data_IF_501205265916
#
_entry.id   IF_501205265916
#
_cell.length_a   1.000
_cell.length_b   1.000
_cell.length_c   1.000
_cell.angle_alpha   90.00
_cell.angle_beta   90.00
_cell.angle_gamma   90.00
#
_symmetry.space_group_name_H-M   'P 1'
#
loop_
_entity.id
_entity.type
_entity.pdbx_description
1 polymer ?
#
# COMPACT_ATOMS: atom_id res chain seq x y z
N UNK A 1 -14.57 0.37 6.22
CA UNK A 1 -14.54 1.29 6.50
C UNK A 1 -14.00 1.68 7.93
N UNK A 2 -13.24 2.43 8.41
CA UNK A 2 -12.98 2.72 10.00
C UNK A 2 -12.89 4.53 10.51
N UNK A 3 -13.78 4.62 10.87
CA UNK A 3 -14.24 6.66 10.91
C UNK A 3 -14.08 6.64 12.54
N UNK A 4 -13.32 7.48 13.11
CA UNK A 4 -13.20 8.06 14.43
C UNK A 4 -13.18 6.59 15.57
N UNK A 5 -12.66 5.91 15.22
CA UNK A 5 -12.46 4.11 15.79
C UNK A 5 -13.61 3.59 15.42
N UNK A 6 -14.47 3.87 14.72
CA UNK A 6 -15.73 2.59 14.29
C UNK A 6 -15.67 2.14 13.18
N UNK A 7 -16.13 0.45 13.50
CA UNK A 7 -15.92 0.00 12.25
C UNK A 7 -17.09 -0.12 11.40
N UNK A 8 -17.12 0.36 9.86
CA UNK A 8 -17.98 0.37 8.84
C UNK A 8 -17.99 -0.88 7.62
N UNK A 9 -18.83 -1.60 7.77
CA UNK A 9 -19.21 -2.37 6.73
C UNK A 9 -19.15 -2.09 4.91
N UNK A 10 -18.19 -2.23 3.97
CA UNK A 10 -17.82 -1.66 3.04
C UNK A 10 -18.33 -2.33 1.85
N UNK A 11 -19.54 -3.35 2.08
CA UNK A 11 -19.68 -4.27 0.89
C UNK A 11 -18.81 -5.52 0.84
N UNK A 12 -19.33 -6.69 0.40
CA UNK A 12 -19.05 -7.88 0.08
C UNK A 12 -17.93 -7.92 -0.92
N UNK A 13 -16.75 -8.47 0.00
CA UNK A 13 -15.24 -8.61 -1.38
C UNK A 13 -14.78 -7.71 -1.82
N UNK A 14 -15.14 -6.64 -1.83
CA UNK A 14 -14.47 -5.27 -2.58
C UNK A 14 -13.79 -4.16 -1.17
N UNK A 15 -12.39 -3.96 -1.73
CA UNK A 15 -10.90 -3.20 -1.40
C UNK A 15 -12.03 -1.41 -1.33
N UNK A 16 -12.32 -1.02 -2.66
CA UNK A 16 -12.69 0.28 -2.58
C UNK A 16 -14.33 0.34 -3.01
N UNK A 17 -15.25 0.77 -2.10
CA UNK A 17 -16.50 0.57 -2.13
C UNK A 17 -17.27 1.12 -3.81
N UNK A 18 -18.44 1.13 -3.71
CA UNK A 18 -18.58 1.69 -5.13
C UNK A 18 -18.82 3.73 -5.09
N UNK A 19 -18.64 4.42 -6.04
CA UNK A 19 -18.66 5.91 -5.68
C UNK A 19 -19.68 6.63 -4.80
N UNK A 20 -21.03 6.03 -4.83
CA UNK A 20 -22.07 6.23 -3.93
C UNK A 20 -22.17 6.18 -2.31
N UNK A 21 -21.17 5.09 -2.51
CA UNK A 21 -20.75 4.58 -0.89
C UNK A 21 -19.30 5.09 -0.41
N UNK A 22 -18.43 5.35 -1.33
CA UNK A 22 -17.45 6.14 -0.84
C UNK A 22 -17.56 7.75 -0.83
N UNK A 23 -18.23 8.30 -1.26
CA UNK A 23 -19.01 9.37 -1.15
C UNK A 23 -19.54 9.76 0.37
N UNK A 24 -20.50 8.56 0.82
CA UNK A 24 -21.41 8.54 2.09
C UNK A 24 -20.33 8.29 3.18
N UNK A 25 -19.20 7.57 2.94
CA UNK A 25 -17.95 7.61 3.94
C UNK A 25 -17.45 8.69 3.78
N UNK A 26 -17.04 9.26 2.97
CA UNK A 26 -16.23 10.99 2.84
C UNK A 26 -17.00 11.48 3.55
N UNK A 27 -18.61 11.82 3.64
CA UNK A 27 -19.61 12.44 4.69
C UNK A 27 -19.43 12.47 5.82
N UNK A 28 -19.15 11.04 6.30
CA UNK A 28 -19.78 10.73 7.99
C UNK A 28 -18.45 10.80 8.33
N UNK A 29 -17.19 11.00 7.31
CA UNK A 29 -15.33 11.36 7.83
C UNK A 29 -15.86 13.06 8.50
N UNK A 30 -16.37 14.01 7.42
CA UNK A 30 -15.94 15.15 7.82
C UNK A 30 -17.20 15.29 8.66
N UNK A 31 -18.13 14.55 8.83
CA UNK A 31 -19.39 14.78 9.65
C UNK A 31 -18.56 14.12 11.20
N UNK A 32 -17.39 13.50 11.64
CA UNK A 32 -17.24 12.90 12.73
C UNK A 32 -15.70 13.95 12.91
N UNK A 33 -15.69 14.80 12.35
CA UNK A 33 -14.46 16.17 12.35
C UNK A 33 -13.27 15.44 12.12
N UNK A 34 -13.32 14.07 11.12
CA UNK A 34 -11.53 13.63 10.48
C UNK A 34 -11.03 15.12 9.63
N UNK A 35 -10.01 14.90 10.20
CA UNK A 35 -9.19 15.90 8.94
C UNK A 35 -8.22 15.45 7.88
N UNK A 36 -8.50 13.96 8.15
CA UNK A 36 -7.42 12.85 6.84
C UNK A 36 -8.49 11.98 6.58
N UNK A 37 -8.76 11.61 5.52
CA UNK A 37 -9.14 10.40 5.22
C UNK A 37 -8.23 9.81 4.15
N UNK A 38 -7.89 8.57 4.50
CA UNK A 38 -6.80 7.58 3.51
C UNK A 38 -7.65 6.47 2.80
N UNK A 39 -7.92 6.57 1.80
CA UNK A 39 -8.32 5.52 0.90
C UNK A 39 -7.67 4.90 -0.02
N UNK A 40 -7.79 3.46 0.61
CA UNK A 40 -6.91 2.38 -0.50
C UNK A 40 -7.93 1.94 -1.98
N UNK A 41 -7.13 2.49 -3.10
CA UNK A 41 -7.63 2.45 -4.42
C UNK A 41 -6.80 1.36 -5.16
N UNK A 42 -7.80 0.82 -5.47
CA UNK A 42 -7.38 -0.41 -6.56
C UNK A 42 -7.24 0.23 -7.54
N UNK A 43 -7.12 -0.78 -9.00
CA UNK A 43 -7.18 -0.51 -10.23
C UNK A 43 -8.01 -0.36 -10.52
N UNK A 44 -9.32 -1.38 -10.81
CA UNK A 44 -10.61 -1.75 -10.88
C UNK A 44 -11.21 -0.46 -10.32
N UNK A 45 -10.84 -0.04 -8.99
CA UNK A 45 -11.73 1.27 -8.59
C UNK A 45 -11.23 2.58 -9.24
N UNK A 46 -9.98 2.39 -9.80
CA UNK A 46 -9.95 3.66 -10.64
C UNK A 46 -10.21 3.49 -12.43
N UNK A 47 -10.23 2.31 -12.49
CA UNK A 47 -11.15 2.09 -13.83
C UNK A 47 -12.43 1.94 -13.92
N UNK A 48 -12.83 1.40 -12.85
CA UNK A 48 -14.32 1.96 -12.76
C UNK A 48 -14.84 3.45 -12.70
N UNK A 49 -14.01 3.96 -11.98
CA UNK A 49 -14.56 5.61 -11.93
C UNK A 49 -15.23 5.46 -10.43
N UNK A 50 -14.85 4.41 -9.41
CA UNK A 50 -15.75 4.28 -8.01
C UNK A 50 -14.68 5.48 -7.43
N UNK A 51 -14.06 5.95 -7.65
CA UNK A 51 -13.58 7.43 -6.56
C UNK A 51 -13.51 8.84 -7.77
N UNK A 52 -14.54 8.96 -9.06
CA UNK A 52 -14.78 9.67 -9.52
C UNK A 52 -15.12 10.96 -8.65
N UNK A 53 -15.17 12.25 -8.88
CA UNK A 53 -15.33 13.57 -7.92
C UNK A 53 -14.55 13.55 -6.63
N UNK A 54 -13.17 12.91 -6.91
CA UNK A 54 -12.32 13.22 -5.53
C UNK A 54 -11.16 13.72 -6.28
N UNK A 55 -10.70 14.79 -5.38
CA UNK A 55 -9.83 15.50 -5.44
C UNK A 55 -8.81 15.15 -4.21
N UNK A 56 -7.50 14.17 -4.55
CA UNK A 56 -6.76 13.54 -3.81
C UNK A 56 -5.47 14.46 -3.68
N UNK A 57 -5.29 15.05 -2.15
CA UNK A 57 -4.33 15.84 -1.62
C UNK A 57 -3.30 15.04 -2.03
N UNK A 58 -2.66 13.81 -1.84
CA UNK A 58 -1.52 12.86 -1.75
C UNK A 58 -2.17 11.34 -2.47
N UNK A 59 -1.81 11.11 -4.11
CA UNK A 59 -1.49 9.61 -4.59
C UNK A 59 -0.89 8.60 -3.92
N UNK A 60 -0.28 7.74 -3.57
CA UNK A 60 0.59 7.44 -3.47
C UNK A 60 0.81 6.22 -4.13
N UNK A 61 1.78 5.95 -4.87
CA UNK A 61 1.47 4.34 -5.78
C UNK A 61 3.11 3.48 -5.25
N UNK A 62 2.97 2.69 -4.52
CA UNK A 62 3.66 1.72 -3.96
C UNK A 62 4.95 0.40 -4.70
N UNK A 63 3.96 -0.01 -5.58
CA UNK A 63 4.74 -0.75 -6.90
C UNK A 63 4.06 -1.21 -7.60
N UNK A 64 4.18 -1.41 -8.69
CA UNK A 64 3.24 -2.49 -9.90
C UNK A 64 4.22 -4.11 -10.61
N UNK A 65 3.26 -4.53 -9.94
CA UNK A 65 3.35 -6.53 -9.79
C UNK A 65 2.93 -6.38 -11.30
N UNK A 66 3.18 -7.99 -11.91
CA UNK A 66 2.63 -8.63 -12.81
C UNK A 66 1.20 -9.01 -11.79
N UNK A 67 0.37 -8.70 -11.70
CA UNK A 67 -1.20 -8.42 -11.32
C UNK A 67 -2.13 -8.61 -12.04
N UNK A 68 -3.41 -9.10 -12.05
CA UNK A 68 -4.97 -8.62 -12.67
C UNK A 68 -4.51 -8.57 -14.07
N UNK A 69 -3.60 -8.97 -14.39
CA UNK A 69 -3.53 -9.30 -16.51
C UNK A 69 -5.12 -9.75 -16.72
N UNK A 70 -5.48 -10.29 -16.18
CA UNK A 70 -6.37 -11.60 -16.19
C UNK A 70 -7.97 -10.10 -16.68
N UNK A 71 -7.86 -9.09 -16.30
CA UNK A 71 -8.26 -7.98 -16.62
C UNK A 71 -8.23 -7.08 -17.07
N UNK A 72 -6.76 -6.27 -16.87
CA UNK A 72 -5.79 -5.47 -17.70
C UNK A 72 -5.57 -6.00 -19.06
N UNK A 73 -5.29 -7.38 -19.37
CA UNK A 73 -4.91 -7.63 -20.42
C UNK A 73 -3.37 -7.69 -20.31
N UNK A 74 -2.67 -6.43 -20.41
CA UNK A 74 -1.17 -6.47 -20.41
C UNK A 74 -0.39 -5.32 -19.11
N UNK A 75 0.48 -5.50 -18.69
CA UNK A 75 1.48 -5.00 -17.90
C UNK A 75 0.97 -3.28 -18.04
N UNK A 76 1.11 -2.34 -19.32
CA UNK A 76 1.33 -1.19 -19.40
C UNK A 76 -0.73 -0.95 -19.29
N UNK A 77 -0.95 -1.24 -19.66
CA UNK A 77 -2.59 -0.83 -19.19
C UNK A 77 -2.88 -1.44 -17.86
N UNK A 78 -2.10 -2.04 -16.84
CA UNK A 78 -2.26 -1.70 -15.93
C UNK A 78 -1.91 -1.16 -15.02
N UNK A 79 -0.33 -0.65 -15.56
CA UNK A 79 0.41 0.50 -15.14
C UNK A 79 -0.19 1.77 -15.32
N UNK A 80 -0.79 1.96 -16.44
CA UNK A 80 -1.29 3.28 -17.24
C UNK A 80 -2.80 3.55 -15.91
N UNK A 81 -3.60 2.29 -15.87
CA UNK A 81 -4.61 2.27 -14.88
C UNK A 81 -4.47 2.93 -13.35
N UNK A 82 -3.14 2.26 -13.02
CA UNK A 82 -2.85 2.55 -11.56
C UNK A 82 -2.48 4.32 -11.89
N UNK A 83 -1.77 4.44 -12.59
CA UNK A 83 -1.08 5.92 -12.67
C UNK A 83 -2.19 7.08 -12.71
N UNK A 84 -3.47 6.67 -12.66
CA UNK A 84 -4.63 8.00 -12.85
C UNK A 84 -5.05 8.25 -11.43
N UNK A 85 -4.31 7.50 -10.46
CA UNK A 85 -4.66 7.73 -9.26
C UNK A 85 -3.27 9.26 -8.86
N UNK A 86 -2.04 9.19 -9.73
CA UNK A 86 -0.84 10.32 -9.29
C UNK A 86 -1.55 11.48 -10.00
N UNK A 87 -2.21 10.99 -11.79
CA UNK A 87 -2.90 11.94 -12.21
C UNK A 87 -3.85 13.17 -12.00
N UNK A 88 -4.71 12.32 -11.00
CA UNK A 88 -6.26 12.94 -9.74
C UNK A 88 -5.60 13.28 -8.68
N UNK A 89 -4.20 13.47 -8.27
CA UNK A 89 -3.83 13.44 -7.29
C UNK A 89 -3.20 15.38 -7.07
N UNK A 90 -2.61 16.02 -6.28
CA UNK A 90 -2.22 17.70 -6.30
C UNK A 90 -0.16 16.92 -6.20
N UNK A 91 -0.20 15.86 -5.22
CA UNK A 91 1.27 15.29 -5.37
C UNK A 91 1.17 13.66 -5.31
N UNK A 92 2.39 13.18 -6.16
CA UNK A 92 2.32 11.61 -6.93
C UNK A 92 3.39 11.49 -5.42
N UNK A 93 3.48 10.69 -4.87
CA UNK A 93 4.51 9.86 -4.42
C UNK A 93 4.79 8.42 -4.76
N UNK A 94 5.61 8.21 -5.16
CA UNK A 94 6.39 6.81 -6.16
C UNK A 94 7.89 6.08 -5.39
N UNK A 95 7.52 5.20 -5.69
CA UNK A 95 8.87 4.45 -4.98
C UNK A 95 9.66 4.01 -5.91
N UNK A 96 11.30 5.00 -6.14
CA UNK A 96 12.01 5.20 -7.15
C UNK A 96 12.55 3.82 -7.28
N UNK A 97 13.04 2.38 -6.35
CA UNK A 97 13.57 1.56 -6.56
C UNK A 97 12.67 0.35 -7.63
N UNK A 98 11.13 0.74 -7.47
CA UNK A 98 10.21 0.10 -8.42
C UNK A 98 10.43 -0.08 -9.82
N UNK A 99 10.46 -0.67 -10.64
CA UNK A 99 10.87 -1.07 -12.25
C UNK A 99 10.06 0.27 -12.84
N UNK A 100 8.52 0.37 -12.47
CA UNK A 100 7.35 0.90 -13.33
C UNK A 100 7.67 2.53 -12.87
N UNK A 101 9.19 2.60 -12.07
CA UNK A 101 9.55 4.08 -11.96
C UNK A 101 9.92 5.01 -13.36
N UNK A 102 10.35 4.29 -14.07
CA UNK A 102 10.81 5.07 -15.27
C UNK A 102 9.76 5.02 -16.07
N UNK A 103 8.84 4.39 -16.48
CA UNK A 103 7.54 4.48 -17.05
C UNK A 103 6.78 5.52 -16.39
N UNK A 104 6.60 5.53 -14.95
CA UNK A 104 5.68 6.92 -14.38
C UNK A 104 6.32 7.73 -14.71
N UNK A 105 7.61 8.67 -14.55
CA UNK A 105 8.47 9.37 -14.74
C UNK A 105 8.17 10.03 -16.42
N UNK A 106 7.40 9.10 -17.45
CA UNK A 106 7.85 9.52 -18.64
C UNK A 106 5.87 10.30 -18.27
N UNK A 107 5.78 10.49 -17.08
CA UNK A 107 4.05 10.98 -17.19
C UNK A 107 4.36 12.15 -16.42
N UNK A 108 5.58 12.78 -15.89
CA UNK A 108 5.95 13.72 -14.72
C UNK A 108 5.49 15.14 -15.37
N UNK A 109 5.38 15.37 -16.55
CA UNK A 109 4.65 16.71 -17.11
C UNK A 109 3.15 16.81 -17.02
N UNK A 110 2.84 15.36 -16.11
CA UNK A 110 0.75 15.26 -16.06
C UNK A 110 0.63 15.33 -14.37
N UNK A 111 2.25 15.99 -13.56
CA UNK A 111 1.79 15.80 -12.15
C UNK A 111 2.70 17.21 -11.68
N UNK A 112 1.57 17.69 -11.21
CA UNK A 112 2.13 19.15 -10.44
C UNK A 112 3.03 19.36 -9.92
N UNK A 113 3.42 17.66 -8.72
CA UNK A 113 4.42 17.53 -7.77
C UNK A 113 4.56 16.43 -7.70
N UNK A 114 6.03 15.67 -8.13
CA UNK A 114 6.41 14.13 -7.66
C UNK A 114 7.59 14.22 -6.54
N UNK A 115 7.33 13.24 -5.81
CA UNK A 115 7.81 12.38 -4.90
C UNK A 115 8.71 11.27 -4.72
N UNK A 116 9.69 11.41 -4.26
CA UNK A 116 10.14 9.72 -4.62
C UNK A 116 10.56 9.26 -3.09
N UNK A 117 10.40 8.16 -3.12
CA UNK A 117 10.87 7.66 -1.69
C UNK A 117 11.66 6.06 -2.19
N UNK A 118 12.55 5.56 -1.50
CA UNK A 118 13.52 4.36 -1.77
C UNK A 118 14.74 4.05 -0.69
N UNK A 119 15.27 3.08 -1.39
CA UNK A 119 16.13 2.42 -0.22
C UNK A 119 17.64 2.37 -0.79
N UNK A 120 17.25 1.85 -2.23
CA UNK A 120 18.42 1.61 -2.88
C UNK A 120 19.18 2.67 -3.89
N UNK A 121 18.21 3.42 -4.13
CA UNK A 121 18.66 4.85 -5.06
C UNK A 121 18.32 6.13 -4.30
N UNK A 122 18.84 7.16 -5.12
CA UNK A 122 19.09 8.33 -4.35
C UNK A 122 17.21 8.79 -4.41
N UNK A 123 16.68 9.29 -3.42
CA UNK A 123 15.60 9.42 -3.30
C UNK A 123 14.78 10.60 -2.07
N UNK A 124 13.74 11.59 -2.87
CA UNK A 124 13.22 12.86 -1.73
C UNK A 124 13.54 11.83 0.11
N UNK A 125 12.80 10.71 0.12
CA UNK A 125 12.57 10.05 0.95
C UNK A 125 13.22 8.71 1.36
N UNK A 126 14.54 8.57 2.07
CA UNK A 126 15.21 7.71 1.83
C UNK A 126 15.85 6.91 3.98
N UNK A 127 16.40 5.73 4.02
CA UNK A 127 16.69 5.90 5.49
C UNK A 127 17.71 6.68 5.86
N UNK A 128 18.53 7.24 5.13
CA UNK A 128 19.84 8.74 5.01
C UNK A 128 19.39 9.55 6.27
N UNK A 129 18.26 10.31 5.16
CA UNK A 129 17.58 11.28 5.59
C UNK A 129 16.42 11.86 6.41
N UNK A 130 15.45 10.43 6.41
CA UNK A 130 14.70 10.28 7.75
C UNK A 130 15.05 8.47 8.77
N UNK A 131 15.71 9.22 9.76
CA UNK A 131 15.77 7.59 10.64
C UNK A 131 14.58 7.73 11.27
N UNK A 132 14.75 6.06 11.59
CA UNK A 132 12.87 5.55 11.96
C UNK A 132 13.58 4.39 12.55
N UNK A 133 12.35 3.57 13.74
CA UNK A 133 12.79 2.38 13.89
C UNK A 133 11.45 1.35 14.08
N UNK A 134 11.68 0.56 13.62
CA UNK A 134 10.63 -0.45 13.84
C UNK A 134 10.79 -1.98 13.70
N UNK A 135 10.02 -2.65 14.18
CA UNK A 135 9.95 -4.31 14.78
C UNK A 135 9.26 -4.95 13.37
N UNK A 136 8.94 -4.32 12.40
CA UNK A 136 8.26 -4.88 11.52
C UNK A 136 9.18 -5.65 10.66
N UNK A 137 8.78 -6.81 10.51
CA UNK A 137 10.23 -7.74 9.67
C UNK A 137 10.12 -7.30 7.32
N UNK A 138 11.27 -7.63 7.17
CA UNK A 138 11.09 -7.43 6.03
C UNK A 138 11.51 -5.93 5.52
N UNK A 139 12.34 -6.12 4.51
CA UNK A 139 12.44 -5.22 3.71
C UNK A 139 11.05 -4.26 2.62
N UNK A 140 9.88 -4.61 2.55
CA UNK A 140 9.08 -4.19 2.02
C UNK A 140 8.08 -3.47 3.22
N UNK A 141 8.60 -3.78 4.13
CA UNK A 141 7.93 -2.84 5.22
C UNK A 141 8.48 -1.67 5.64
N UNK A 142 9.23 -1.84 5.39
CA UNK A 142 10.31 -0.27 5.28
C UNK A 142 10.25 0.48 3.95
N UNK A 143 9.78 0.09 2.75
CA UNK A 143 9.14 0.38 1.77
C UNK A 143 8.09 1.45 1.68
N UNK A 144 7.17 0.57 2.51
CA UNK A 144 5.54 1.10 3.23
C UNK A 144 5.40 1.97 4.21
N UNK A 145 6.46 2.30 5.05
CA UNK A 145 7.01 2.94 5.97
C UNK A 145 7.26 4.32 5.30
N UNK A 146 8.65 4.19 4.70
CA UNK A 146 8.89 5.26 3.44
C UNK A 146 7.76 6.18 3.04
N UNK A 147 7.18 5.25 2.20
CA UNK A 147 5.78 5.42 1.34
C UNK A 147 4.76 6.52 2.13
N UNK A 148 4.82 5.85 3.56
CA UNK A 148 3.51 6.52 4.80
C UNK A 148 4.70 7.93 4.76
N UNK A 149 5.98 7.82 5.30
CA UNK A 149 6.87 8.97 5.66
C UNK A 149 6.49 10.17 4.60
N UNK A 150 6.54 9.73 3.31
CA UNK A 150 6.34 10.95 2.28
C UNK A 150 5.52 11.39 1.87
N UNK A 151 3.85 10.79 2.24
CA UNK A 151 2.77 11.29 2.45
C UNK A 151 2.59 12.07 3.68
N UNK A 152 2.83 11.81 4.54
CA UNK A 152 2.53 12.38 5.68
C UNK A 152 3.48 13.83 5.77
N UNK A 153 4.81 14.06 5.44
CA UNK A 153 5.71 15.14 4.94
C UNK A 153 5.03 15.79 4.20
N UNK A 154 3.92 16.04 3.12
CA UNK A 154 3.61 16.34 2.24
C UNK A 154 2.19 17.24 2.78
N UNK A 155 1.54 16.11 3.78
CA UNK A 155 0.19 16.87 4.61
C UNK A 155 0.56 17.61 5.79
N UNK A 156 2.22 18.43 5.57
CA UNK A 156 2.66 18.59 6.57
C UNK A 156 2.44 18.10 8.34
N UNK A 157 2.42 16.82 8.25
CA UNK A 157 3.07 15.96 10.01
C UNK A 157 4.23 15.95 10.12
N UNK A 158 4.48 16.86 11.38
CA UNK A 158 5.77 16.99 11.57
C UNK A 158 6.47 15.49 11.72
N UNK A 159 7.77 15.86 11.75
CA UNK A 159 8.46 14.49 12.09
C UNK A 159 8.49 13.92 13.36
N UNK A 160 8.12 14.43 14.27
CA UNK A 160 7.97 13.94 15.27
C UNK A 160 7.22 13.25 15.70
N UNK A 161 5.73 13.52 14.81
CA UNK A 161 4.51 12.88 14.89
C UNK A 161 4.28 11.67 14.15
N UNK A 162 5.35 11.58 13.00
CA UNK A 162 5.37 10.34 11.76
C UNK A 162 5.88 9.34 12.67
N UNK A 163 7.49 9.88 13.38
CA UNK A 163 8.38 8.83 14.62
C UNK A 163 7.09 8.01 15.30
N UNK A 164 6.60 9.23 16.12
CA UNK A 164 5.47 8.37 16.76
C UNK A 164 4.70 7.44 16.70
N UNK A 165 3.90 7.71 15.03
CA UNK A 165 2.70 6.93 14.55
C UNK A 165 3.46 5.76 13.92
N UNK A 166 4.90 5.58 13.47
CA UNK A 166 5.38 4.61 13.27
C UNK A 166 5.86 3.53 14.56
N UNK A 167 6.57 4.10 15.39
CA UNK A 167 6.68 3.54 16.61
C UNK A 167 5.36 2.70 17.65
N UNK A 168 4.77 3.40 17.31
CA UNK A 168 2.91 2.89 17.75
C UNK A 168 2.29 2.29 16.84
N UNK A 169 2.72 2.00 15.59
CA UNK A 169 1.93 1.17 14.70
C UNK A 169 1.93 -0.56 14.99
N UNK A 170 0.87 -1.10 14.71
CA UNK A 170 0.51 -1.93 15.07
C UNK A 170 -0.25 -2.99 13.57
N UNK A 171 0.17 -3.75 13.39
CA UNK A 171 -0.10 -4.53 11.90
C UNK A 171 -1.66 -5.34 12.06
N UNK A 172 -2.23 -4.43 11.34
CA UNK A 172 -3.97 -5.35 10.71
C UNK A 172 -3.68 -6.74 11.41
N UNK A 173 -4.55 -7.66 11.58
CA UNK A 173 -4.84 -9.17 12.18
C UNK A 173 -4.57 -9.78 10.12
N UNK A 174 -3.95 -10.62 10.14
CA UNK A 174 -3.60 -11.63 9.34
C UNK A 174 -2.56 -11.03 8.52
N UNK A 175 -1.56 -10.16 9.21
CA UNK A 175 -0.70 -9.43 8.74
C UNK A 175 0.72 -9.69 9.88
N UNK A 176 1.44 -10.97 9.13
CA UNK A 176 2.82 -11.18 9.71
C UNK A 176 2.35 -11.40 11.21
N UNK A 177 1.25 -12.14 11.53
CA UNK A 177 0.34 -12.28 12.68
C UNK A 177 0.71 -13.70 13.70
N UNK A 178 1.54 -13.27 14.56
CA UNK A 178 2.14 -14.53 15.58
C UNK A 178 1.06 -15.35 15.90
N UNK A 179 0.79 -16.06 15.44
CA UNK A 179 -0.99 -16.91 16.87
C UNK A 179 -0.33 -17.73 17.77
N UNK A 180 0.91 -18.57 17.58
CA UNK A 180 1.56 -19.26 18.39
C UNK A 180 3.27 -18.87 18.31
N UNK A 181 3.24 -19.03 19.97
CA UNK A 181 5.05 -18.99 20.26
C UNK A 181 5.33 -19.78 21.17
N UNK A 182 5.90 -21.15 21.03
CA UNK A 182 6.11 -21.81 21.95
C UNK A 182 7.45 -22.96 21.65
N UNK A 183 6.89 -24.34 21.52
CA UNK A 183 7.95 -25.08 20.37
C UNK A 183 8.36 -25.29 19.22
N UNK A 184 7.24 -24.38 18.67
CA UNK A 184 7.38 -23.80 17.35
C UNK A 184 6.92 -22.47 17.16
N UNK A 185 7.14 -21.81 16.04
CA UNK A 185 5.95 -20.52 15.39
C UNK A 185 5.05 -20.77 14.69
N UNK A 186 4.11 -20.47 14.72
CA UNK A 186 2.86 -20.19 13.79
C UNK A 186 2.90 -18.46 13.34
N UNK A 187 2.74 -18.46 12.29
CA UNK A 187 2.58 -17.06 11.82
C UNK A 187 1.18 -17.05 10.57
N UNK A 188 0.49 -15.96 10.74
CA UNK A 188 -0.29 -15.77 9.38
C UNK A 188 -0.14 -14.49 9.05
N UNK A 189 -0.16 -14.81 7.57
CA UNK A 189 0.11 -13.24 6.42
C UNK A 189 -1.14 -13.60 5.99
N UNK A 190 -1.24 -12.48 4.98
CA UNK A 190 -2.09 -12.40 3.77
C UNK A 190 -1.25 -12.19 2.37
N UNK A 191 -0.65 -12.62 2.36
CA UNK A 191 0.16 -13.22 1.09
C UNK A 191 -0.66 -13.98 0.11
N UNK A 192 -0.61 -14.03 -0.91
CA UNK A 192 -1.79 -14.41 -1.92
C UNK A 192 -1.78 -14.15 -3.08
N UNK A 193 -0.08 -13.52 -3.68
CA UNK A 193 0.49 -13.80 -5.00
C UNK A 193 2.44 -14.02 -4.82
N UNK A 194 2.37 -14.56 -5.87
CA UNK A 194 4.37 -14.96 -6.41
C UNK A 194 5.13 -14.24 -5.54
N UNK A 195 4.89 -12.72 -5.80
CA UNK A 195 5.75 -11.80 -4.97
C UNK A 195 6.05 -11.38 -3.91
N UNK A 196 4.45 -11.57 -3.55
CA UNK A 196 4.26 -11.73 -2.06
C UNK A 196 5.03 -12.50 -1.38
N UNK A 197 4.49 -14.07 -1.74
CA UNK A 197 4.93 -15.22 -0.87
C UNK A 197 6.59 -14.81 -0.87
N UNK A 198 7.49 -14.72 -1.76
CA UNK A 198 8.94 -14.47 -2.16
C UNK A 198 9.39 -13.75 -0.96
N UNK A 199 8.50 -12.58 -0.64
CA UNK A 199 9.23 -11.38 0.09
C UNK A 199 9.11 -11.91 1.25
N UNK A 200 7.50 -12.45 2.06
CA UNK A 200 7.38 -12.73 3.12
C UNK A 200 8.56 -13.88 3.70
N UNK A 201 8.37 -15.04 2.88
CA UNK A 201 9.50 -16.22 2.96
C UNK A 201 11.13 -15.68 2.98
N UNK A 202 11.57 -14.75 2.19
CA UNK A 202 12.44 -14.30 2.39
C UNK A 202 13.27 -13.72 4.16
N UNK A 203 11.96 -13.03 4.21
CA UNK A 203 12.07 -12.03 5.43
C UNK A 203 11.85 -12.82 7.23
N UNK A 204 11.02 -14.00 6.55
CA UNK A 204 11.32 -14.89 7.88
C UNK A 204 12.53 -15.90 7.93
N UNK A 205 12.73 -16.37 6.48
CA UNK A 205 13.73 -17.17 6.50
C UNK A 205 15.21 -17.07 7.52
N UNK A 206 15.81 -16.16 7.68
CA UNK A 206 16.86 -15.83 8.38
C UNK A 206 17.00 -15.84 10.13
N UNK A 207 15.39 -15.77 10.11
CA UNK A 207 14.92 -15.46 11.90
C UNK A 207 14.50 -16.95 12.27
N UNK A 208 14.56 -18.11 11.58
CA UNK A 208 13.64 -19.61 11.29
C UNK A 208 15.39 -20.73 11.58
N UNK A 209 15.56 -21.01 12.41
CA UNK A 209 16.69 -21.96 12.43
C UNK A 209 16.51 -23.33 11.95
N UNK A 210 15.50 -23.67 11.90
CA UNK A 210 14.91 -25.19 11.40
C UNK A 210 13.86 -25.04 10.39
N UNK A 211 13.04 -25.98 10.37
CA UNK A 211 12.41 -26.33 8.81
C UNK A 211 11.14 -24.75 9.28
N UNK A 212 10.82 -24.44 7.50
CA UNK A 212 10.18 -23.83 7.51
C UNK A 212 9.32 -24.26 6.48
N UNK A 213 7.87 -24.35 7.39
CA UNK A 213 6.71 -25.11 6.52
C UNK A 213 5.79 -23.76 6.20
N UNK A 214 5.69 -23.62 4.28
CA UNK A 214 4.45 -22.87 3.87
C UNK A 214 3.26 -23.57 4.12
N UNK A 215 2.31 -23.07 4.37
CA UNK A 215 0.66 -23.71 4.14
C UNK A 215 0.30 -22.10 3.48
N UNK A 216 -0.54 -23.04 1.91
CA UNK A 216 -0.96 -21.35 1.25
C UNK A 216 -1.99 -22.64 0.53
N UNK A 217 -3.14 -21.21 0.21
CA UNK A 217 -3.77 -22.06 -1.08
C UNK A 217 -4.24 -20.53 -1.88
N UNK A 218 -4.70 -20.80 -3.19
CA UNK A 218 -4.98 -20.11 -4.00
C UNK A 218 -6.32 -19.90 -4.52
N UNK A 219 -7.16 -18.72 -4.74
CA UNK A 219 -8.53 -18.76 -5.71
C UNK A 219 -8.45 -19.19 -6.84
N UNK A 220 -8.92 -20.08 -7.01
CA UNK A 220 -9.03 -20.50 -8.53
C UNK A 220 -9.86 -19.92 -9.35
N UNK A 221 -9.96 -20.10 -10.58
CA UNK A 221 -10.80 -19.34 -11.65
C UNK A 221 -9.96 -17.56 -11.88
N UNK A 222 -9.18 -17.44 -11.61
CA UNK A 222 -8.60 -15.48 -11.94
C UNK A 222 -7.13 -15.78 -12.87
N UNK A 223 -6.55 -16.36 -12.25
CA UNK A 223 -5.14 -16.30 -13.14
C UNK A 223 -4.59 -17.37 -12.83
N UNK A 224 -4.43 -18.11 -13.72
CA UNK A 224 -3.96 -19.36 -13.81
C UNK A 224 -1.89 -19.68 -13.95
N UNK A 225 -1.95 -18.44 -14.37
CA UNK A 225 -0.18 -18.39 -14.21
C UNK A 225 0.65 -18.23 -12.76
N UNK A 226 -0.48 -17.75 -11.88
CA UNK A 226 0.13 -17.43 -10.63
C UNK A 226 0.32 -18.95 -9.59
#
# INVERSE_FOLDING_TARGET
AVISGKKFDVGFHVTTPSSFAVQIFIKKAVDSGSKFLVLETTSHALDQYRVFGIDFEVGVLTNVTHEHLDYHKTYENYLETKAKLLKMSKIAVVNRDDESFHQISNFKFLISKLVTYGIKKNADINPENFKFKTDLIGEFNKYNILAAIAACKELGISDKNIRKGIESFVLPLGREEVIYKKDFTAMIDFAHTPNAFEQILKSVRPMVKGRLIHVFGSAGQRDASK
#
